data_IF_219715392932
#
_entry.id   IF_219715392932
#
_cell.length_a   1.000
_cell.length_b   1.000
_cell.length_c   1.000
_cell.angle_alpha   90.00
_cell.angle_beta   90.00
_cell.angle_gamma   90.00
#
_symmetry.space_group_name_H-M   'P 1'
#
loop_
_entity.id
_entity.type
_entity.pdbx_description
1 polymer ?
#
# COMPACT_ATOMS: atom_id res chain seq x y z
N UNK A 1 -4.24 12.17 8.93
CA UNK A 1 -2.80 11.35 8.49
C UNK A 1 -3.16 10.59 7.19
N UNK A 2 -2.23 10.38 6.04
CA UNK A 2 -1.83 9.93 5.21
C UNK A 2 -0.54 8.86 5.41
N UNK A 3 -0.92 7.39 5.15
CA UNK A 3 0.05 6.30 5.95
C UNK A 3 0.17 5.30 4.39
N UNK A 4 1.29 5.28 3.96
CA UNK A 4 1.94 4.76 2.37
C UNK A 4 2.47 3.68 3.32
N UNK A 5 1.76 2.58 2.77
CA UNK A 5 2.35 1.03 2.78
C UNK A 5 2.53 0.54 2.12
N UNK A 6 4.23 0.21 1.51
CA UNK A 6 4.61 0.20 0.56
C UNK A 6 6.13 -1.36 0.68
N UNK A 7 5.19 -2.70 1.10
CA UNK A 7 5.79 -3.50 1.27
C UNK A 7 6.50 -4.71 0.78
N UNK A 8 7.33 -5.28 0.62
CA UNK A 8 8.31 -5.79 -0.65
C UNK A 8 7.42 -7.76 0.30
N UNK A 9 7.57 -8.75 -0.97
CA UNK A 9 6.74 -9.93 -0.34
C UNK A 9 8.06 -10.69 0.74
N UNK A 10 7.63 -11.29 1.45
CA UNK A 10 8.54 -12.58 2.23
C UNK A 10 8.93 -13.22 1.35
N UNK A 11 10.40 -13.88 1.09
CA UNK A 11 10.27 -14.77 0.18
C UNK A 11 9.91 -16.14 0.88
N UNK A 12 9.11 -16.93 0.19
CA UNK A 12 8.42 -17.86 0.44
C UNK A 12 7.37 -18.15 1.60
N UNK A 13 7.25 -16.95 2.30
CA UNK A 13 6.02 -16.53 2.94
C UNK A 13 4.67 -15.96 2.82
N UNK A 14 4.97 -14.45 2.31
CA UNK A 14 3.64 -13.65 2.78
C UNK A 14 4.11 -12.83 1.54
N UNK A 15 3.03 -12.81 0.66
CA UNK A 15 2.86 -11.93 -0.74
C UNK A 15 2.90 -10.26 -0.47
N UNK A 16 3.32 -9.13 -1.26
CA UNK A 16 3.40 -7.96 -0.73
C UNK A 16 2.21 -7.18 -0.22
N UNK A 17 1.14 -8.31 -1.17
CA UNK A 17 -0.20 -7.44 -0.63
C UNK A 17 -0.43 -8.33 1.29
N UNK A 18 0.07 -9.10 1.44
CA UNK A 18 -0.63 -10.20 2.15
C UNK A 18 0.49 -9.31 3.77
N UNK A 19 1.69 -8.96 3.34
CA UNK A 19 2.32 -8.07 4.41
C UNK A 19 1.45 -6.34 4.11
N UNK A 20 0.65 -6.31 3.55
CA UNK A 20 0.60 -4.39 3.55
C UNK A 20 -1.00 -4.63 4.24
N UNK A 21 -1.67 -5.92 4.42
CA UNK A 21 -2.58 -5.79 4.94
C UNK A 21 -2.89 -6.15 6.62
N UNK A 22 -1.56 -6.71 6.62
CA UNK A 22 -1.30 -7.00 8.13
C UNK A 22 -0.66 -5.79 8.96
N UNK A 23 0.40 -4.91 8.33
CA UNK A 23 0.59 -3.47 8.43
C UNK A 23 -0.56 -2.30 8.99
N UNK A 24 -1.77 -2.82 7.99
CA UNK A 24 -2.63 -1.82 7.75
C UNK A 24 -3.54 -1.96 9.17
N UNK A 25 -4.03 -3.02 9.33
CA UNK A 25 -4.76 -4.02 10.36
C UNK A 25 -4.22 -3.76 11.67
N UNK A 26 -2.42 -3.89 11.78
CA UNK A 26 -1.94 -3.07 13.06
C UNK A 26 -2.33 -1.81 13.36
N UNK A 27 -2.02 -0.85 12.37
CA UNK A 27 -2.17 0.49 12.34
C UNK A 27 -3.25 1.14 12.53
N UNK A 28 -4.89 0.61 11.72
CA UNK A 28 -5.45 0.63 12.30
C UNK A 28 -6.15 0.52 13.60
N UNK A 29 -5.96 -0.13 14.34
CA UNK A 29 -6.05 -0.04 15.90
C UNK A 29 -5.49 1.15 16.46
N UNK A 30 -4.27 1.83 16.32
CA UNK A 30 -3.72 2.96 16.53
C UNK A 30 -4.51 4.19 16.03
N UNK A 31 -4.29 4.10 14.92
CA UNK A 31 -4.96 5.22 13.80
C UNK A 31 -6.36 5.01 12.99
N UNK A 32 -7.01 4.66 13.54
CA UNK A 32 -8.62 4.45 12.87
C UNK A 32 -9.13 5.12 11.79
N UNK A 33 -8.38 6.76 11.78
CA UNK A 33 -8.88 7.95 11.07
C UNK A 33 -7.86 8.29 10.05
N UNK A 34 -6.98 7.93 10.38
CA UNK A 34 -5.63 7.35 8.79
C UNK A 34 -5.99 7.11 7.68
N UNK A 35 -5.86 7.69 6.33
CA UNK A 35 -5.91 7.09 4.94
C UNK A 35 -4.53 6.05 4.87
N UNK A 36 -5.09 5.15 4.65
CA UNK A 36 -4.09 3.79 4.23
C UNK A 36 -3.91 3.64 2.70
N UNK A 37 -3.07 3.80 2.25
CA UNK A 37 -2.34 3.45 0.87
C UNK A 37 -1.39 2.50 0.90
N UNK A 38 -1.67 1.04 0.02
CA UNK A 38 -1.23 0.03 0.11
C UNK A 38 -0.47 -0.26 -1.63
N UNK A 39 0.48 -0.15 -1.57
CA UNK A 39 1.46 -0.22 -3.02
C UNK A 39 2.46 -1.24 -2.56
N UNK A 40 2.15 -2.89 -2.87
CA UNK A 40 3.24 -3.60 -3.19
C UNK A 40 4.21 -3.48 -4.04
N UNK A 41 5.42 -4.22 -3.33
CA UNK A 41 6.24 -3.87 -4.18
C UNK A 41 6.85 -5.13 -5.11
N UNK A 42 6.74 -6.71 -4.88
CA UNK A 42 6.83 -8.00 -4.99
C UNK A 42 6.25 -8.12 -6.76
N UNK A 43 4.62 -7.77 -6.65
CA UNK A 43 4.40 -8.34 -8.02
C UNK A 43 4.55 -7.01 -8.91
N UNK A 44 5.69 -7.19 -10.00
CA UNK A 44 5.65 -7.33 -11.48
C UNK A 44 5.23 -6.57 -11.97
N UNK A 45 5.16 -5.02 -11.59
CA UNK A 45 5.03 -3.93 -12.24
C UNK A 45 5.85 -2.80 -12.13
N UNK A 46 6.95 -2.55 -12.66
CA UNK A 46 7.55 -0.97 -13.14
C UNK A 46 6.65 -0.03 -13.44
N UNK A 47 5.27 -0.59 -13.90
CA UNK A 47 4.51 0.41 -14.92
C UNK A 47 3.41 0.55 -13.71
N UNK A 48 2.67 -0.19 -12.45
CA UNK A 48 1.96 0.28 -11.35
C UNK A 48 2.26 1.22 -10.63
N UNK A 49 3.59 1.05 -10.22
CA UNK A 49 3.99 2.67 -9.45
C UNK A 49 4.32 4.10 -10.43
N UNK A 50 4.92 3.67 -11.69
CA UNK A 50 4.98 4.76 -12.62
C UNK A 50 3.88 5.39 -13.06
N UNK A 51 2.26 4.64 -13.32
CA UNK A 51 1.00 4.85 -13.80
C UNK A 51 0.72 5.41 -12.14
N UNK A 52 0.73 5.06 -11.11
CA UNK A 52 0.40 6.02 -9.69
C UNK A 52 1.07 6.92 -9.46
N UNK A 53 2.25 7.18 -9.87
CA UNK A 53 3.27 8.33 -9.76
C UNK A 53 2.72 9.44 -10.84
N UNK A 54 1.99 9.04 -11.91
CA UNK A 54 1.81 9.85 -13.21
C UNK A 54 0.30 10.85 -12.71
N UNK A 55 -0.47 10.10 -11.93
CA UNK A 55 -2.07 10.40 -11.63
C UNK A 55 -1.68 11.72 -10.82
N UNK A 56 -2.56 12.65 -11.17
CA UNK A 56 -2.57 13.86 -10.86
C UNK A 56 -3.21 13.55 -9.35
N UNK A 57 -2.82 14.23 -8.13
CA UNK A 57 -3.23 14.12 -6.99
C UNK A 57 -4.99 14.39 -6.83
N UNK A 58 -5.81 14.90 -7.51
CA UNK A 58 -7.28 14.73 -7.70
C UNK A 58 -7.58 13.52 -7.87
N UNK A 59 -7.45 12.31 -7.64
CA UNK A 59 -8.19 10.92 -8.27
C UNK A 59 -8.43 10.32 -6.82
N UNK A 60 -9.00 10.38 -6.09
CA UNK A 60 -9.61 9.60 -4.81
C UNK A 60 -10.61 10.93 -4.22
N UNK A 61 -11.90 10.70 -4.58
CA UNK A 61 -13.05 11.36 -4.17
C UNK A 61 -13.92 9.95 -4.74
N UNK A 62 -14.47 9.52 -3.06
CA UNK A 62 -15.29 8.11 -2.90
C UNK A 62 -14.81 7.19 -3.16
#
# INVERSE_FOLDING_TARGET
MKIVIAPDSYKESLSALAVANCIEEGFREIFPAAEFVKLPLADGGKERWKRWWRRPAGGLSR
#
